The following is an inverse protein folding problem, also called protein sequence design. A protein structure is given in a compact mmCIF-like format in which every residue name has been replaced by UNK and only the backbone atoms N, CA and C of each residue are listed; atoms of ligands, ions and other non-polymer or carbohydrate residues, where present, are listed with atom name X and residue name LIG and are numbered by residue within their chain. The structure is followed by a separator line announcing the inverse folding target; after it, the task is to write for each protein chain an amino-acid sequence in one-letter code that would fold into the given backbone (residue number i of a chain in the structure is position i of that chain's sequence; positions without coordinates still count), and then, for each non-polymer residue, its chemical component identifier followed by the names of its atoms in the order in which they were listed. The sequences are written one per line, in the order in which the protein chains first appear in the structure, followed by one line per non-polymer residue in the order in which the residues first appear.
data_IF_980337336368
#
_entry.id   IF_980337336368
#
_cell.length_a   1.000
_cell.length_b   1.000
_cell.length_c   1.000
_cell.angle_alpha   90.00
_cell.angle_beta   90.00
_cell.angle_gamma   90.00
#
_symmetry.space_group_name_H-M   'P 1'
#
loop_
_entity.id
_entity.type
_entity.pdbx_description
1 polymer ?
#
# COMPACT_ATOMS: atom_id res chain seq x y z
N UNK A 1 -25.16 -4.38 13.00
CA UNK A 1 -26.17 -4.28 12.00
C UNK A 1 -25.97 -5.53 10.88
N UNK A 2 -27.42 -6.28 10.70
CA UNK A 2 -27.30 -7.51 9.98
C UNK A 2 -28.03 -6.68 8.39
N UNK A 3 -27.49 -6.87 7.61
CA UNK A 3 -27.93 -6.27 5.70
C UNK A 3 -27.55 -7.23 4.76
N UNK A 4 -28.92 -7.16 4.47
CA UNK A 4 -28.86 -8.71 3.28
C UNK A 4 -28.52 -7.26 1.80
N UNK A 5 -26.94 -7.80 0.61
CA UNK A 5 -26.76 -6.83 -0.19
C UNK A 5 -26.56 -7.98 -0.75
N UNK A 6 -26.90 -8.30 -2.37
CA UNK A 6 -26.20 -8.44 -3.37
C UNK A 6 -25.12 -8.26 -3.86
N UNK A 7 -23.61 -9.34 -4.11
CA UNK A 7 -22.49 -8.52 -4.23
C UNK A 7 -22.08 -10.13 -5.24
N UNK A 8 -21.59 -9.38 -6.27
CA UNK A 8 -20.67 -10.44 -7.24
C UNK A 8 -19.76 -11.33 -6.55
N UNK A 9 -20.18 -12.76 -6.92
CA UNK A 9 -19.50 -13.92 -5.97
C UNK A 9 -17.77 -13.87 -6.71
N UNK A 10 -17.53 -13.65 -7.70
CA UNK A 10 -16.22 -13.38 -8.53
C UNK A 10 -15.45 -12.51 -7.39
N UNK A 11 -15.81 -11.10 -7.11
CA UNK A 11 -15.52 -10.14 -6.48
C UNK A 11 -15.57 -10.70 -5.34
N UNK A 12 -16.49 -10.73 -4.79
CA UNK A 12 -16.00 -11.38 -3.09
C UNK A 12 -14.86 -12.20 -2.54
N UNK A 13 -14.86 -13.14 -3.72
CA UNK A 13 -13.40 -14.03 -3.61
C UNK A 13 -12.52 -13.46 -4.07
N UNK A 14 -12.28 -12.09 -4.81
CA UNK A 14 -10.81 -11.84 -4.94
C UNK A 14 -10.75 -11.08 -3.75
N UNK A 15 -11.69 -10.36 -3.38
CA UNK A 15 -11.56 -9.99 -2.24
C UNK A 15 -11.20 -10.14 -0.97
N UNK A 16 -11.76 -11.64 -0.35
CA UNK A 16 -11.50 -13.01 0.26
C UNK A 16 -9.91 -12.92 0.02
N UNK A 17 -9.55 -13.39 -1.16
CA UNK A 17 -8.19 -13.76 -1.71
C UNK A 17 -7.10 -12.82 -1.09
N UNK A 18 -7.10 -11.52 -1.36
CA UNK A 18 -6.19 -10.17 -1.71
C UNK A 18 -6.21 -10.20 0.18
N UNK A 19 -7.40 -10.08 0.70
CA UNK A 19 -7.38 -9.44 2.24
C UNK A 19 -6.93 -10.51 2.72
N UNK A 20 -6.73 -11.77 2.87
CA UNK A 20 -6.73 -12.92 3.21
C UNK A 20 -7.47 -13.43 4.80
N UNK A 21 -9.14 -12.92 4.81
CA UNK A 21 -10.02 -13.07 5.43
C UNK A 21 -11.15 -14.23 4.84
N UNK A 22 -10.98 -15.35 5.76
CA UNK A 22 -11.78 -16.25 6.17
C UNK A 22 -13.31 -16.33 6.18
N UNK A 23 -13.45 -15.11 6.37
CA UNK A 23 -15.49 -14.54 5.92
C UNK A 23 -15.59 -13.87 5.14
N UNK A 24 -16.79 -13.69 4.34
CA UNK A 24 -17.09 -12.99 3.65
C UNK A 24 -17.48 -11.52 4.33
N UNK A 25 -17.88 -11.78 5.45
CA UNK A 25 -18.23 -10.26 6.39
C UNK A 25 -16.73 -9.35 6.97
N UNK A 26 -15.92 -10.02 6.95
CA UNK A 26 -14.47 -9.84 7.32
C UNK A 26 -14.16 -9.10 6.63
N UNK A 27 -14.33 -9.97 5.07
CA UNK A 27 -13.42 -9.18 3.88
C UNK A 27 -14.46 -7.79 3.52
N UNK A 28 -15.97 -7.79 3.67
CA UNK A 28 -16.84 -6.63 3.32
C UNK A 28 -16.24 -5.57 4.43
N UNK A 29 -15.74 -5.84 5.64
CA UNK A 29 -15.63 -4.46 6.87
C UNK A 29 -14.55 -4.25 6.58
N UNK A 30 -12.96 -5.22 5.97
CA UNK A 30 -12.06 -4.72 5.74
C UNK A 30 -12.12 -3.33 4.62
N UNK A 31 -12.71 -3.92 3.43
CA UNK A 31 -12.93 -3.24 2.13
C UNK A 31 -13.42 -1.87 2.49
N UNK A 32 -14.41 -1.65 3.03
CA UNK A 32 -15.25 -0.42 4.17
C UNK A 32 -14.14 0.02 5.01
N UNK A 33 -13.12 -0.43 5.73
CA UNK A 33 -12.26 0.58 6.52
C UNK A 33 -11.24 1.21 5.47
N UNK A 34 -10.88 0.46 4.41
CA UNK A 34 -10.26 0.72 3.51
C UNK A 34 -10.21 1.80 2.42
N UNK A 35 -11.78 1.88 2.14
CA UNK A 35 -12.50 2.90 1.55
C UNK A 35 -12.23 4.25 2.56
N UNK A 36 -12.59 4.10 3.55
CA UNK A 36 -12.44 5.40 4.35
C UNK A 36 -10.88 5.91 4.52
N UNK A 37 -9.79 5.13 4.87
CA UNK A 37 -8.63 5.07 4.99
C UNK A 37 -7.98 5.84 3.95
N UNK A 38 -8.31 5.75 2.34
CA UNK A 38 -8.32 6.49 1.05
C UNK A 38 -8.56 7.46 1.15
N UNK A 39 -10.32 7.81 1.18
CA UNK A 39 -10.84 8.82 1.25
C UNK A 39 -10.01 10.02 1.83
N UNK A 40 -9.98 9.33 3.90
CA UNK A 40 -8.93 10.39 4.57
C UNK A 40 -7.58 10.39 3.95
N UNK A 41 -6.98 10.15 3.36
CA UNK A 41 -5.56 10.50 2.51
C UNK A 41 -5.91 11.43 1.61
N UNK A 42 -6.94 11.40 0.61
CA UNK A 42 -7.15 12.15 -0.64
C UNK A 42 -7.57 13.36 0.04
N UNK A 43 -7.81 13.99 1.71
CA UNK A 43 -7.26 14.87 2.00
C UNK A 43 -6.18 15.95 1.94
N UNK A 44 -5.23 14.83 2.32
CA UNK A 44 -3.80 14.87 2.05
C UNK A 44 -2.99 15.70 1.14
N UNK A 45 -4.14 15.26 0.01
CA UNK A 45 -4.01 16.10 -1.65
C UNK A 45 -4.07 17.26 -1.51
N UNK A 46 -4.98 17.85 -0.53
CA UNK A 46 -4.97 19.46 -0.30
C UNK A 46 -3.85 20.35 0.46
N UNK A 47 -2.91 19.62 0.49
CA UNK A 47 -1.67 20.10 1.37
C UNK A 47 -0.75 20.19 0.01
N UNK A 48 -1.06 19.23 -1.05
CA UNK A 48 0.36 19.61 -2.47
C UNK A 48 -0.10 20.98 -3.05
N UNK A 49 1.61 21.60 -2.73
CA UNK A 49 1.46 22.93 -3.43
C UNK A 49 1.29 23.98 -2.07
N UNK A 50 0.93 23.61 -0.86
CA UNK A 50 0.86 24.44 0.05
C UNK A 50 1.53 24.02 1.09
N UNK A 51 2.53 23.05 1.10
CA UNK A 51 3.56 23.07 2.53
C UNK A 51 4.82 22.91 1.42
N UNK A 52 6.23 23.19 2.45
CA UNK A 52 7.22 23.18 1.98
C UNK A 52 7.74 22.18 2.30
N UNK A 53 8.31 21.31 0.99
CA UNK A 53 9.02 20.31 1.49
C UNK A 53 10.53 20.56 1.60
N UNK A 54 10.85 20.30 2.95
CA UNK A 54 12.51 20.32 3.51
C UNK A 54 12.79 19.01 3.33
N UNK A 55 14.08 18.54 2.76
CA UNK A 55 14.78 17.75 2.10
C UNK A 55 15.42 17.75 0.83
N UNK A 56 16.34 17.01 0.80
CA UNK A 56 17.32 17.18 -0.10
C UNK A 56 17.17 15.62 -0.86
N UNK A 57 16.94 15.90 -2.09
CA UNK A 57 15.82 14.66 -2.58
C UNK A 57 17.49 13.47 -3.44
N UNK A 58 18.43 14.25 -3.23
CA UNK A 58 19.24 13.62 -4.24
C UNK A 58 19.59 12.78 -3.04
N UNK A 59 19.82 12.95 -1.60
CA UNK A 59 19.96 12.05 -0.36
C UNK A 59 19.01 11.33 0.04
N UNK A 60 18.18 10.99 -1.31
CA UNK A 60 17.43 10.36 -0.79
C UNK A 60 16.85 9.24 -1.94
N UNK A 61 17.52 9.77 -2.71
CA UNK A 61 17.89 8.64 -3.97
C UNK A 61 18.98 7.37 -3.95
N UNK A 62 19.88 8.53 -3.27
CA UNK A 62 21.74 7.56 -3.29
C UNK A 62 21.68 6.58 -2.42
N UNK A 63 20.74 6.29 -1.19
CA UNK A 63 20.53 5.79 -0.35
C UNK A 63 20.39 4.04 -0.19
N UNK A 64 20.56 3.81 -1.60
CA UNK A 64 20.58 2.24 -2.21
C UNK A 64 21.25 1.36 -3.60
N UNK A 65 22.29 2.59 -3.53
CA UNK A 65 23.23 2.36 -4.84
C UNK A 65 24.71 2.70 -4.81
N UNK A 66 25.29 1.70 -3.81
CA UNK A 66 26.86 1.17 -4.10
C UNK A 66 27.20 -0.23 -3.24
N UNK A 67 26.94 -1.25 -3.42
CA UNK A 67 27.85 -2.07 -2.74
C UNK A 67 28.37 -2.47 -4.12
N UNK A 68 29.37 -2.00 -4.00
CA UNK A 68 30.59 -2.55 -4.66
C UNK A 68 31.45 -3.93 -4.54
N UNK A 69 30.84 -4.75 -5.42
CA UNK A 69 30.85 -6.29 -5.20
C UNK A 69 32.67 -6.40 -5.82
N UNK A 70 32.83 -6.03 -4.33
CA UNK A 70 33.97 -6.77 -4.10
C UNK A 70 34.34 -8.48 -3.99
N UNK A 71 34.52 -9.11 -5.54
CA UNK A 71 34.55 -10.48 -5.72
C UNK A 71 35.83 -10.89 -5.10
N UNK A 72 36.04 -11.36 -4.61
CA UNK A 72 37.82 -12.05 -4.41
C UNK A 72 38.33 -12.95 -5.43
N UNK A 73 39.31 -11.82 -5.70
CA UNK A 73 40.09 -12.84 -6.91
C UNK A 73 41.05 -14.02 -6.41
N UNK A 74 40.65 -14.92 -6.81
CA UNK A 74 42.00 -16.22 -6.69
C UNK A 74 42.64 -16.10 -7.77
N UNK A 75 43.88 -16.03 -7.84
CA UNK A 75 44.86 -16.53 -8.73
C UNK A 75 46.15 -16.30 -8.23
N UNK A 76 46.86 -17.27 -7.87
CA UNK A 76 48.19 -17.28 -7.70
C UNK A 76 48.38 -18.19 -6.54
#
# INVERSE_FOLDING_TARGET
MRTNIEIDDRLMGEAMRSSGKRTKRAAVEAGLRLLVQTRAQGRMRRLRGKVRWEGDLETSRTGHGSEDTTLPSKAR
#
